data_IF_199961526111
#
_entry.id   IF_199961526111
#
_cell.length_a   1.000
_cell.length_b   1.000
_cell.length_c   1.000
_cell.angle_alpha   90.00
_cell.angle_beta   90.00
_cell.angle_gamma   90.00
#
_symmetry.space_group_name_H-M   'P 1'
#
loop_
_entity.id
_entity.type
_entity.pdbx_description
1 polymer ?
#
# COMPACT_ATOMS: atom_id res chain seq x y z
N UNK A 1 6.24 29.84 0.22
CA UNK A 1 5.32 29.84 1.66
C UNK A 1 4.62 28.14 1.42
N UNK A 2 5.47 26.99 1.87
CA UNK A 2 4.99 26.12 1.97
C UNK A 2 4.02 25.27 2.98
N UNK A 3 2.34 26.28 3.01
CA UNK A 3 1.83 25.60 4.52
C UNK A 3 1.95 24.27 4.76
N UNK A 4 2.57 24.46 6.07
CA UNK A 4 2.25 22.68 6.72
C UNK A 4 0.86 22.48 6.96
N UNK A 5 0.07 21.47 6.37
CA UNK A 5 -0.98 20.74 6.90
C UNK A 5 -0.72 20.14 8.11
N UNK A 6 -1.65 21.01 9.50
CA UNK A 6 -1.67 20.68 10.92
C UNK A 6 -1.58 19.27 11.22
N UNK A 7 -0.36 18.67 11.88
CA UNK A 7 -0.82 17.45 11.99
C UNK A 7 -2.07 16.94 12.48
N UNK A 8 -2.40 15.53 12.46
CA UNK A 8 -3.46 15.06 12.96
C UNK A 8 -3.68 14.55 13.98
N UNK A 9 -4.04 14.48 14.97
CA UNK A 9 -3.17 14.16 16.63
C UNK A 9 -4.78 13.21 17.01
N UNK A 10 -4.17 11.88 16.73
CA UNK A 10 -4.90 10.81 16.72
C UNK A 10 -5.37 10.59 18.13
N UNK A 11 -6.74 10.90 18.61
CA UNK A 11 -6.97 10.91 20.39
C UNK A 11 -7.77 9.12 19.69
N UNK A 12 -6.89 8.71 20.64
CA UNK A 12 -6.55 7.21 20.73
C UNK A 12 -8.21 6.60 21.16
N UNK A 13 -8.61 7.02 21.97
CA UNK A 13 -9.76 6.58 22.81
C UNK A 13 -11.26 6.91 22.23
N UNK A 14 -11.54 7.29 20.82
CA UNK A 14 -12.59 7.35 20.57
C UNK A 14 -11.73 8.74 18.86
N UNK A 15 -11.34 8.05 18.37
CA UNK A 15 -11.03 8.69 16.71
C UNK A 15 -11.87 8.46 15.55
N UNK A 16 -12.36 9.54 15.35
CA UNK A 16 -13.47 9.74 14.14
C UNK A 16 -13.39 8.54 12.85
N UNK A 17 -14.00 8.23 12.66
CA UNK A 17 -14.15 7.61 11.02
C UNK A 17 -13.54 8.06 9.99
N UNK A 18 -12.27 7.50 9.94
CA UNK A 18 -12.09 7.92 8.20
C UNK A 18 -12.70 8.11 7.01
N UNK A 19 -12.53 9.32 6.94
CA UNK A 19 -13.57 9.26 5.41
C UNK A 19 -13.15 8.24 4.27
N UNK A 20 -13.88 7.47 3.38
CA UNK A 20 -13.79 6.33 2.82
C UNK A 20 -12.37 6.06 1.76
N UNK A 21 -12.26 7.70 1.48
CA UNK A 21 -10.79 7.92 0.24
C UNK A 21 -9.41 8.46 1.01
N UNK A 22 -9.58 8.35 2.53
CA UNK A 22 -8.43 8.69 3.34
C UNK A 22 -8.01 7.40 4.12
N UNK A 23 -6.69 6.42 2.50
CA UNK A 23 -6.18 5.41 2.60
C UNK A 23 -5.27 5.09 3.97
N UNK A 24 -4.75 6.46 4.18
CA UNK A 24 -3.33 6.10 4.91
C UNK A 24 -4.15 6.51 6.82
N UNK A 25 -5.16 7.29 7.03
CA UNK A 25 -6.07 6.98 8.25
C UNK A 25 -6.95 5.48 8.86
N UNK A 26 -6.80 5.19 7.40
CA UNK A 26 -8.16 3.56 6.92
C UNK A 26 -6.56 2.35 7.51
N UNK A 27 -5.62 2.77 7.08
CA UNK A 27 -4.44 2.13 7.02
C UNK A 27 -3.91 1.98 8.45
N UNK A 28 -3.71 3.63 8.78
CA UNK A 28 -3.16 3.39 10.28
C UNK A 28 -3.83 2.54 11.26
N UNK A 29 -4.86 2.20 11.41
CA UNK A 29 -6.29 2.53 12.40
C UNK A 29 -6.28 1.00 12.06
N UNK A 30 -5.81 0.19 10.87
CA UNK A 30 -6.69 -1.58 11.07
C UNK A 30 -5.44 -2.13 10.77
N UNK A 31 -4.18 -1.96 10.55
CA UNK A 31 -2.95 -2.37 9.93
C UNK A 31 -1.83 -2.41 10.86
N UNK A 32 -1.15 -3.59 11.66
CA UNK A 32 -0.20 -3.14 12.15
C UNK A 32 0.96 -3.46 10.98
N UNK A 33 1.59 -2.33 10.85
CA UNK A 33 2.87 -2.20 9.78
C UNK A 33 3.69 -3.39 10.13
N UNK A 34 4.43 -3.98 8.75
CA UNK A 34 5.83 -4.79 9.60
C UNK A 34 6.70 -3.67 9.16
N UNK A 35 8.01 -4.76 10.24
CA UNK A 35 9.35 -4.03 10.03
C UNK A 35 9.67 -2.26 10.59
N UNK A 36 8.30 -1.48 11.19
CA UNK A 36 8.12 -0.70 10.95
C UNK A 36 7.58 -0.37 12.55
N UNK A 37 8.01 1.10 13.45
CA UNK A 37 7.95 0.92 14.97
C UNK A 37 6.35 1.95 14.78
N UNK A 38 5.14 1.92 14.93
CA UNK A 38 3.83 2.51 14.73
C UNK A 38 4.15 4.01 14.88
N UNK A 39 4.71 4.15 16.19
CA UNK A 39 4.98 5.32 16.74
C UNK A 39 6.01 6.62 15.59
N UNK A 40 6.83 5.59 15.13
CA UNK A 40 7.04 6.83 13.76
C UNK A 40 6.63 7.12 12.54
N UNK A 41 5.21 6.68 12.22
CA UNK A 41 4.06 7.39 11.66
C UNK A 41 3.62 8.35 11.65
N UNK A 42 3.66 8.79 13.06
CA UNK A 42 3.55 10.17 13.98
C UNK A 42 4.68 11.33 13.02
N UNK A 43 5.74 10.80 12.40
CA UNK A 43 6.74 11.66 11.76
C UNK A 43 7.10 11.19 10.33
N UNK A 44 7.30 10.08 10.06
CA UNK A 44 7.49 9.64 8.71
C UNK A 44 6.15 8.94 7.78
N UNK A 45 5.47 10.02 7.20
CA UNK A 45 3.75 9.57 6.71
C UNK A 45 3.95 8.11 5.84
N UNK A 46 2.94 7.54 5.66
CA UNK A 46 2.77 6.30 5.02
C UNK A 46 2.43 7.03 3.16
N UNK A 47 2.87 6.61 2.51
CA UNK A 47 2.92 6.62 1.30
C UNK A 47 1.94 5.59 0.52
N UNK A 48 0.50 5.83 0.33
CA UNK A 48 -0.35 5.33 -0.34
C UNK A 48 -0.24 4.86 -1.16
N UNK A 49 0.13 3.71 -2.22
CA UNK A 49 0.63 3.12 -3.72
C UNK A 49 -0.98 2.99 -4.00
N UNK A 50 -1.12 3.44 -5.42
CA UNK A 50 -2.31 3.63 -5.93
C UNK A 50 -2.27 2.42 -7.15
N UNK A 51 -1.05 2.37 -7.65
CA UNK A 51 -0.95 1.57 -9.26
C UNK A 51 0.58 1.56 -9.17
N UNK A 52 0.94 0.29 -9.78
CA UNK A 52 2.22 0.20 -10.37
C UNK A 52 2.31 0.04 -12.03
N UNK A 53 3.64 0.20 -12.29
CA UNK A 53 3.46 0.07 -14.09
C UNK A 53 5.49 -0.26 -13.95
N UNK A 54 5.48 -1.47 -14.83
CA UNK A 54 6.83 -1.52 -14.82
C UNK A 54 8.16 -1.27 -13.87
N UNK A 55 8.64 -0.80 -13.48
CA UNK A 55 9.83 -0.38 -12.15
C UNK A 55 9.73 1.00 -11.41
N UNK A 56 8.20 1.17 -12.17
CA UNK A 56 7.60 2.29 -10.85
C UNK A 56 6.09 2.14 -10.46
N UNK A 57 6.08 2.57 -9.39
CA UNK A 57 4.96 2.90 -8.25
C UNK A 57 4.69 4.40 -8.55
N UNK A 58 3.11 4.43 -8.16
CA UNK A 58 2.30 5.56 -8.33
C UNK A 58 1.49 5.47 -7.33
N UNK A 59 1.66 6.65 -6.15
CA UNK A 59 0.16 7.14 -5.09
C UNK A 59 -0.90 7.89 -5.90
N UNK A 60 -1.61 8.04 -4.74
CA UNK A 60 -2.76 8.35 -5.10
C UNK A 60 -3.25 10.08 -5.50
N UNK A 61 -2.01 10.62 -5.30
CA UNK A 61 -1.73 12.24 -5.36
C UNK A 61 -0.97 11.89 -7.07
N UNK A 62 -0.56 10.97 -7.65
CA UNK A 62 0.26 10.95 -8.94
C UNK A 62 1.48 11.05 -8.87
N UNK A 63 2.31 11.16 -7.75
CA UNK A 63 3.60 11.13 -7.63
C UNK A 63 4.08 9.79 -7.87
N UNK A 64 5.65 9.58 -8.60
CA UNK A 64 6.25 8.66 -8.83
C UNK A 64 7.46 8.33 -8.05
N UNK A 65 7.42 6.89 -7.74
CA UNK A 65 8.46 6.59 -7.13
C UNK A 65 9.21 5.41 -8.04
N UNK A 66 10.71 5.13 -8.16
CA UNK A 66 11.45 4.20 -9.05
C UNK A 66 11.34 2.67 -8.04
N UNK A 67 10.84 1.89 -7.75
CA UNK A 67 11.23 0.75 -7.07
C UNK A 67 12.24 0.04 -7.42
N UNK A 68 13.41 0.87 -6.68
CA UNK A 68 14.59 0.29 -7.15
C UNK A 68 15.00 -1.21 -6.17
N UNK A 69 13.93 -1.48 -5.00
CA UNK A 69 14.58 -2.81 -4.66
C UNK A 69 13.22 -4.04 -4.83
N UNK A 70 12.79 -3.63 -6.43
CA UNK A 70 11.38 -4.25 -6.78
C UNK A 70 10.73 -4.97 -5.46
N UNK A 71 10.15 -4.36 -4.79
CA UNK A 71 9.26 -4.45 -3.75
C UNK A 71 9.83 -5.48 -3.00
N UNK A 72 10.84 -5.35 -2.18
CA UNK A 72 11.39 -6.57 -1.36
C UNK A 72 11.87 -7.69 -2.14
N UNK A 73 12.74 -7.69 -3.68
CA UNK A 73 13.02 -8.45 -4.17
C UNK A 73 11.63 -9.26 -4.86
N UNK A 74 10.82 -9.02 -5.07
CA UNK A 74 9.96 -10.30 -5.28
C UNK A 74 9.34 -9.83 -6.73
N UNK A 75 9.45 -8.50 -6.99
CA UNK A 75 8.94 -8.57 -8.71
C UNK A 75 9.41 -8.46 -9.44
N UNK A 76 10.05 -9.54 -9.71
CA UNK A 76 11.00 -9.50 -11.19
C UNK A 76 10.98 -9.35 -12.27
N UNK A 77 9.38 -9.59 -12.78
CA UNK A 77 8.89 -8.85 -13.92
C UNK A 77 8.17 -7.55 -14.20
N UNK A 78 8.60 -6.87 -12.80
CA UNK A 78 8.05 -5.49 -13.12
C UNK A 78 6.34 -5.96 -12.27
N UNK A 79 5.76 -4.23 -12.12
CA UNK A 79 4.63 -4.49 -11.96
C UNK A 79 3.97 -4.10 -12.80
N UNK A 80 2.21 -4.84 -12.97
CA UNK A 80 1.53 -4.94 -13.26
C UNK A 80 1.68 -5.77 -14.49
N UNK A 81 2.27 -6.57 -15.03
CA UNK A 81 3.01 -7.43 -15.87
C UNK A 81 1.85 -7.81 -16.58
N UNK A 82 1.61 -7.89 -17.70
CA UNK A 82 -0.18 -7.95 -18.72
C UNK A 82 -0.32 -9.41 -18.61
N UNK A 83 0.91 -10.48 -18.74
CA UNK A 83 1.14 -12.12 -18.94
C UNK A 83 0.85 -12.55 -17.50
N UNK A 84 1.39 -12.20 -16.40
CA UNK A 84 0.95 -12.61 -15.05
C UNK A 84 -0.20 -12.19 -14.44
N UNK A 85 -0.67 -11.26 -14.90
CA UNK A 85 -2.14 -10.58 -14.36
C UNK A 85 -2.89 -11.60 -15.04
N UNK A 86 -2.65 -11.82 -16.63
CA UNK A 86 -3.94 -12.54 -17.23
C UNK A 86 -4.09 -13.98 -16.61
N UNK A 87 -2.50 -14.32 -16.37
CA UNK A 87 -2.59 -16.26 -15.94
C UNK A 87 -3.42 -16.16 -14.04
N UNK A 88 -3.03 -14.80 -13.90
CA UNK A 88 -3.70 -15.01 -12.23
C UNK A 88 -5.38 -14.43 -12.49
N UNK A 89 -5.82 -13.78 -13.15
CA UNK A 89 -6.96 -13.57 -13.70
C UNK A 89 -8.07 -15.31 -13.82
N UNK A 90 -7.02 -15.90 -15.05
CA UNK A 90 -7.63 -17.33 -15.82
C UNK A 90 -7.63 -18.14 -14.21
N UNK A 91 -6.57 -18.20 -13.26
CA UNK A 91 -6.86 -19.47 -12.12
C UNK A 91 -7.73 -18.74 -11.29
N UNK A 92 -7.99 -17.02 -10.77
CA UNK A 92 -9.05 -16.86 -9.78
C UNK A 92 -10.39 -17.26 -10.68
N UNK A 93 -10.91 -17.11 -11.77
CA UNK A 93 -11.94 -17.66 -12.33
C UNK A 93 -11.97 -19.68 -11.95
N UNK A 94 -11.05 -20.32 -11.31
CA UNK A 94 -11.12 -21.67 -11.08
C UNK A 94 -10.81 -22.13 -9.66
N UNK A 95 -9.94 -21.45 -8.99
CA UNK A 95 -9.69 -21.64 -8.06
C UNK A 95 -8.55 -21.00 -7.25
N UNK A 96 -9.36 -20.01 -6.08
CA UNK A 96 -7.90 -18.66 -5.84
C UNK A 96 -6.94 -19.53 -4.80
N UNK A 97 -7.55 -20.28 -3.79
CA UNK A 97 -6.91 -20.76 -2.82
C UNK A 97 -6.89 -22.39 -2.40
N UNK A 98 -6.24 -23.34 -2.31
CA UNK A 98 -6.28 -24.56 -1.45
C UNK A 98 -5.11 -24.98 -0.23
N UNK A 99 -5.77 -25.51 0.95
CA UNK A 99 -4.87 -26.05 1.22
C UNK A 99 -3.65 -26.62 1.16
N UNK A 100 -2.30 -26.62 0.97
CA UNK A 100 -1.33 -26.97 0.10
C UNK A 100 -0.58 -27.72 1.81
N UNK A 101 -1.41 -28.95 2.05
CA UNK A 101 -0.66 -29.95 2.92
C UNK A 101 -0.93 -31.27 2.36
N UNK A 102 0.66 -31.91 2.11
CA UNK A 102 0.55 -33.49 1.67
C UNK A 102 0.49 -34.29 2.60
#
# INVERSE_FOLDING_TARGET
MIGRSPGVVLNLNNPPKPAPDDWVARSLRAVWHPCTQMKHHERTPLVPIARGKGAWLYDHDGHRYLDAISSWWVNLFGHANPHINAALKDQLDTLEHAMLAG
#
